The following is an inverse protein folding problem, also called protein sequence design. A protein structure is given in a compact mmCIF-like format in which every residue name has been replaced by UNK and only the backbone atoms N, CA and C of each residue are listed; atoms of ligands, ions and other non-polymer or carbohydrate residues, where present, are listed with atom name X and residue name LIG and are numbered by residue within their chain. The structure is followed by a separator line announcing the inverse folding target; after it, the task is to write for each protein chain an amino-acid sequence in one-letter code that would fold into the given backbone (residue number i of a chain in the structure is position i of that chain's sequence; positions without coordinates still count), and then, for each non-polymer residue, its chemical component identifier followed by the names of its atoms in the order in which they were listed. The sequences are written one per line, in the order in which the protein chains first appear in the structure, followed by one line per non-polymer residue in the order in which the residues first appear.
data_IF_513645555128
#
_entry.id   IF_513645555128
#
_cell.length_a   1.000
_cell.length_b   1.000
_cell.length_c   1.000
_cell.angle_alpha   90.00
_cell.angle_beta   90.00
_cell.angle_gamma   90.00
#
_symmetry.space_group_name_H-M   'P 1'
#
loop_
_entity.id
_entity.type
_entity.pdbx_description
1 polymer ?
#
# COMPACT_ATOMS: atom_id res chain seq x y z
N UNK A 1 -1.42 -33.27 22.83
CA UNK A 1 -0.68 -32.79 21.96
C UNK A 1 0.60 -32.16 22.40
N UNK A 2 2.13 -32.58 22.15
CA UNK A 2 3.07 -32.64 22.76
C UNK A 2 3.64 -30.55 22.69
N UNK A 3 3.80 -29.97 24.04
CA UNK A 3 4.36 -28.96 23.80
C UNK A 3 5.47 -28.36 23.23
N UNK A 4 6.18 -29.62 22.30
CA UNK A 4 7.65 -29.46 21.91
C UNK A 4 7.41 -28.68 20.58
N UNK A 5 6.28 -29.97 20.48
CA UNK A 5 6.02 -30.32 18.54
C UNK A 5 5.21 -28.52 18.18
N UNK A 6 4.35 -28.39 18.98
CA UNK A 6 3.74 -26.96 18.91
C UNK A 6 4.37 -26.05 18.84
N UNK A 7 5.29 -25.57 19.46
CA UNK A 7 6.51 -24.83 19.54
C UNK A 7 7.29 -25.05 18.21
N UNK A 8 7.70 -26.02 17.63
CA UNK A 8 8.36 -26.47 17.16
C UNK A 8 8.06 -25.91 15.58
N UNK A 9 6.69 -26.30 15.15
CA UNK A 9 5.46 -25.98 14.02
C UNK A 9 4.73 -24.98 14.35
N UNK A 10 5.10 -24.05 15.28
CA UNK A 10 4.46 -22.34 15.13
C UNK A 10 5.85 -21.74 14.78
N UNK A 11 6.99 -22.06 15.34
CA UNK A 11 8.07 -21.41 14.59
C UNK A 11 8.70 -21.23 13.43
N UNK A 12 7.96 -22.74 13.17
CA UNK A 12 8.82 -23.27 11.12
C UNK A 12 7.38 -22.45 10.26
N UNK A 13 6.24 -22.51 10.46
CA UNK A 13 5.27 -21.59 10.14
C UNK A 13 5.40 -19.89 10.87
N UNK A 14 5.92 -18.99 11.07
CA UNK A 14 6.21 -17.90 11.93
C UNK A 14 7.44 -17.83 10.78
N UNK A 15 8.35 -18.67 10.53
CA UNK A 15 9.47 -18.59 10.03
C UNK A 15 9.30 -18.30 8.36
N UNK A 16 8.19 -19.25 7.95
CA UNK A 16 7.60 -19.40 6.59
C UNK A 16 6.82 -18.21 6.22
N UNK A 17 6.34 -17.93 7.32
CA UNK A 17 4.97 -16.69 6.93
C UNK A 17 5.34 -15.28 7.46
N UNK A 18 6.82 -14.74 7.34
CA UNK A 18 7.29 -13.42 7.75
C UNK A 18 7.96 -13.24 6.38
N UNK A 19 8.07 -13.40 5.68
CA UNK A 19 8.13 -12.94 3.90
C UNK A 19 6.62 -12.43 3.80
N UNK A 20 5.74 -13.02 3.34
CA UNK A 20 4.59 -12.12 3.31
C UNK A 20 4.23 -11.11 4.04
N UNK A 21 4.84 -10.95 5.52
CA UNK A 21 4.61 -10.05 6.14
C UNK A 21 5.63 -8.62 5.66
N UNK A 22 6.32 -8.56 4.86
CA UNK A 22 7.23 -7.49 4.60
C UNK A 22 6.76 -7.32 3.32
N UNK A 23 7.36 -8.51 2.17
CA UNK A 23 7.20 -8.19 0.83
C UNK A 23 6.07 -8.12 0.49
N UNK A 24 5.04 -9.18 0.61
CA UNK A 24 3.52 -9.81 0.78
C UNK A 24 3.38 -10.18 -1.19
N UNK A 25 4.72 -10.72 -1.11
CA UNK A 25 5.02 -10.88 -2.66
C UNK A 25 6.00 -12.11 -3.19
N UNK A 26 5.33 -13.01 -4.38
CA UNK A 26 6.14 -14.32 -4.34
C UNK A 26 7.40 -13.84 -5.02
N UNK A 27 8.39 -14.78 -4.67
CA UNK A 27 10.00 -14.24 -5.08
C UNK A 27 10.05 -14.24 -6.39
N UNK A 28 9.63 -14.43 -7.05
CA UNK A 28 9.50 -13.82 -8.83
C UNK A 28 8.95 -12.66 -9.03
N UNK A 29 8.65 -11.25 -7.57
CA UNK A 29 8.45 -10.39 -7.73
C UNK A 29 8.86 -9.70 -6.77
N UNK A 30 10.16 -10.02 -6.59
CA UNK A 30 11.01 -8.95 -5.45
C UNK A 30 11.78 -8.04 -5.88
N UNK A 31 11.73 -7.63 -7.91
CA UNK A 31 12.08 -6.77 -8.16
C UNK A 31 11.26 -5.72 -7.58
N UNK A 32 9.90 -5.84 -6.73
CA UNK A 32 9.17 -4.77 -6.40
C UNK A 32 9.39 -4.59 -4.71
N UNK A 33 10.42 -5.07 -4.34
CA UNK A 33 10.86 -5.17 -3.13
C UNK A 33 12.09 -4.29 -3.10
N UNK A 34 12.60 -3.39 -1.80
CA UNK A 34 13.97 -3.12 -1.13
C UNK A 34 14.27 -4.17 -0.94
N UNK A 35 15.65 -4.41 -1.61
CA UNK A 35 16.57 -5.50 -0.52
C UNK A 35 17.57 -4.89 0.48
N UNK A 36 17.20 -5.36 2.02
CA UNK A 36 17.82 -5.21 3.14
C UNK A 36 18.49 -6.20 3.48
N UNK A 37 20.08 -6.00 3.66
CA UNK A 37 20.81 -6.76 4.39
C UNK A 37 20.91 -6.27 5.88
N UNK A 38 20.44 -7.50 6.72
CA UNK A 38 20.62 -7.24 8.15
C UNK A 38 21.34 -8.51 8.90
N UNK A 39 22.68 -8.23 9.07
CA UNK A 39 23.93 -9.18 9.36
C UNK A 39 23.67 -10.38 7.89
N UNK A 40 23.39 -11.54 8.30
CA UNK A 40 23.51 -12.64 7.30
C UNK A 40 22.91 -13.03 6.71
N UNK A 41 21.31 -12.19 6.88
CA UNK A 41 20.03 -12.27 6.08
C UNK A 41 19.85 -10.97 5.34
N UNK A 42 19.20 -11.47 4.06
CA UNK A 42 18.19 -10.63 3.53
C UNK A 42 16.81 -10.42 3.34
N UNK A 43 16.64 -8.80 3.75
CA UNK A 43 15.48 -9.18 3.56
C UNK A 43 14.75 -8.40 2.33
N UNK A 44 13.37 -9.02 1.94
CA UNK A 44 12.69 -8.22 1.04
C UNK A 44 11.21 -7.50 1.36
N UNK A 45 11.59 -5.73 0.87
CA UNK A 45 10.26 -4.98 1.87
C UNK A 45 9.75 -4.77 0.91
N UNK A 46 8.74 -4.65 0.64
CA UNK A 46 7.98 -4.21 -0.53
C UNK A 46 7.71 -2.72 -0.80
N UNK A 47 8.35 -2.15 -1.83
CA UNK A 47 8.84 -0.77 -1.68
C UNK A 47 7.50 0.08 -1.94
N UNK A 48 6.51 -0.04 -2.34
CA UNK A 48 4.87 0.35 -1.76
C UNK A 48 4.43 0.69 -0.43
N UNK A 49 4.41 -0.64 0.16
CA UNK A 49 4.29 -0.36 1.75
C UNK A 49 5.43 0.29 2.61
N UNK A 50 6.74 0.36 2.19
CA UNK A 50 7.58 1.54 2.77
C UNK A 50 7.18 2.67 2.74
N UNK A 51 6.49 2.81 1.67
CA UNK A 51 5.93 4.40 1.67
C UNK A 51 4.45 4.41 2.50
N UNK A 52 3.69 3.39 2.02
CA UNK A 52 2.72 3.38 2.82
C UNK A 52 2.35 3.79 4.29
N UNK A 53 3.02 2.93 4.92
CA UNK A 53 3.21 2.69 6.25
C UNK A 53 3.63 4.23 6.89
N UNK A 54 4.74 4.97 6.54
CA UNK A 54 5.25 6.10 7.06
C UNK A 54 4.04 7.28 6.86
N UNK A 55 3.34 6.69 5.34
CA UNK A 55 2.65 7.72 4.99
C UNK A 55 0.83 7.47 5.53
N UNK A 56 0.89 6.55 6.18
CA UNK A 56 -0.29 6.50 7.07
C UNK A 56 -0.12 7.72 8.37
N UNK A 57 1.02 6.98 9.25
CA UNK A 57 1.78 7.98 10.30
C UNK A 57 1.55 9.70 9.84
N UNK A 58 2.21 10.20 8.94
CA UNK A 58 2.37 11.28 8.41
C UNK A 58 0.35 11.91 8.59
N UNK A 59 0.18 11.16 7.71
CA UNK A 59 -1.53 11.56 7.22
C UNK A 59 -2.37 11.44 8.45
N UNK A 60 -2.39 10.92 9.64
CA UNK A 60 -2.52 10.98 11.04
C UNK A 60 -2.48 12.28 11.72
N UNK A 61 -0.74 12.22 11.80
CA UNK A 61 -0.12 13.61 12.32
C UNK A 61 -0.68 15.05 11.81
N UNK A 62 -0.96 15.06 10.25
CA UNK A 62 -1.22 15.95 9.70
C UNK A 62 -2.98 16.27 10.37
N UNK A 63 -4.05 15.16 9.99
CA UNK A 63 -4.89 15.49 10.50
C UNK A 63 -4.94 15.95 12.11
N UNK A 64 -4.68 15.26 12.88
CA UNK A 64 -4.45 15.68 14.40
C UNK A 64 -4.07 16.67 14.67
N UNK A 65 -2.88 17.52 13.75
CA UNK A 65 -2.76 18.48 13.90
C UNK A 65 -3.18 19.62 13.12
N UNK A 66 -4.33 19.30 12.60
CA UNK A 66 -5.48 20.30 11.92
C UNK A 66 -4.81 20.96 10.65
N UNK A 67 -3.87 21.18 10.28
CA UNK A 67 -3.33 21.19 9.15
C UNK A 67 -3.66 21.25 7.66
N UNK A 68 -4.33 20.01 7.40
CA UNK A 68 -5.23 19.78 6.34
C UNK A 68 -6.69 19.99 6.68
N UNK A 69 -7.19 20.86 7.65
CA UNK A 69 -8.47 20.55 7.14
C UNK A 69 -9.44 21.37 6.18
N UNK A 70 -10.64 21.47 6.91
CA UNK A 70 -11.71 21.99 5.86
C UNK A 70 -11.71 20.88 3.91
N UNK A 71 -11.64 21.70 2.98
CA UNK A 71 -11.54 21.35 1.77
C UNK A 71 -10.64 20.89 1.25
N UNK A 72 -9.11 21.57 1.42
CA UNK A 72 -7.69 21.04 1.56
C UNK A 72 -7.35 19.70 1.64
N UNK A 73 -8.35 19.40 2.73
CA UNK A 73 -7.84 17.57 3.37
C UNK A 73 -8.80 16.95 2.20
N UNK A 74 -9.98 17.79 1.99
CA UNK A 74 -10.46 16.12 0.78
C UNK A 74 -10.18 16.36 -0.37
N UNK A 75 -9.23 17.16 -1.02
CA UNK A 75 -8.61 17.36 -2.12
C UNK A 75 -7.17 16.21 -2.10
N UNK A 76 -6.42 16.63 -0.64
CA UNK A 76 -5.77 15.83 -0.17
C UNK A 76 -6.05 14.21 -0.85
N UNK A 77 -6.93 13.74 0.13
CA UNK A 77 -7.38 12.47 0.21
C UNK A 77 -7.82 11.93 -1.31
N UNK A 78 -8.46 12.76 -1.91
CA UNK A 78 -8.96 12.43 -3.51
C UNK A 78 -7.76 12.66 -4.54
N UNK A 79 -6.42 13.53 -4.38
CA UNK A 79 -5.80 13.37 -5.32
C UNK A 79 -4.23 12.55 -5.13
N UNK A 80 -3.96 12.67 -4.01
CA UNK A 80 -2.74 11.66 -3.96
C UNK A 80 -2.55 10.17 -3.91
N UNK A 81 -3.69 9.78 -3.92
CA UNK A 81 -3.55 8.37 -4.39
C UNK A 81 -3.20 8.27 -5.57
N UNK A 82 -3.91 9.40 -7.03
CA UNK A 82 -3.81 9.39 -8.10
C UNK A 82 -2.27 8.86 -8.55
N UNK A 83 -1.25 9.39 -7.62
CA UNK A 83 0.21 9.17 -8.03
C UNK A 83 0.66 7.71 -8.19
N UNK A 84 -0.26 7.08 -6.84
CA UNK A 84 -0.09 5.81 -6.77
C UNK A 84 -0.78 4.31 -7.58
N UNK A 85 -1.97 5.25 -8.49
CA UNK A 85 -2.38 4.71 -8.92
C UNK A 85 -2.19 4.44 -10.85
N UNK A 86 -1.89 6.03 -11.12
CA UNK A 86 -0.92 5.91 -12.45
C UNK A 86 0.65 5.28 -12.28
N UNK A 87 1.27 5.23 -11.44
CA UNK A 87 2.31 4.49 -11.05
C UNK A 87 2.34 2.77 -11.44
N UNK A 88 1.22 2.53 -10.54
CA UNK A 88 0.20 1.06 -10.87
C UNK A 88 -0.17 0.56 -12.26
N UNK A 89 -0.55 1.16 -12.93
CA UNK A 89 -0.88 1.69 -14.37
C UNK A 89 -0.01 1.59 -15.21
N UNK A 90 0.88 2.21 -14.95
CA UNK A 90 1.71 2.26 -16.34
C UNK A 90 2.94 1.04 -15.74
N UNK A 91 2.94 0.23 -14.76
CA UNK A 91 4.16 -0.58 -14.32
C UNK A 91 3.34 -1.83 -14.38
N UNK A 92 2.28 -2.09 -13.85
CA UNK A 92 1.16 -3.56 -13.76
C UNK A 92 1.74 -4.43 -14.79
N UNK A 93 1.98 -4.44 -15.79
CA UNK A 93 2.16 -5.41 -17.24
C UNK A 93 3.66 -5.51 -17.16
N UNK A 94 4.79 -4.61 -16.84
CA UNK A 94 6.06 -4.10 -17.02
C UNK A 94 6.74 -3.71 -15.80
N UNK A 95 7.04 -4.64 -15.42
CA UNK A 95 7.34 -5.17 -13.34
C UNK A 95 8.84 -4.21 -13.97
N UNK A 96 9.44 -4.32 -14.62
CA UNK A 96 10.96 -4.04 -14.85
C UNK A 96 10.88 -2.32 -15.37
N UNK A 97 9.96 -1.67 -15.94
CA UNK A 97 10.21 -0.57 -16.20
C UNK A 97 9.63 0.44 -15.02
N UNK A 98 9.57 -0.34 -13.84
CA UNK A 98 9.12 0.41 -12.11
C UNK A 98 10.27 0.42 -11.23
N UNK A 99 10.65 1.61 -10.77
CA UNK A 99 11.57 2.50 -9.75
C UNK A 99 10.73 2.27 -8.68
N UNK A 100 11.72 1.49 -7.35
CA UNK A 100 11.47 1.24 -6.42
C UNK A 100 11.25 2.74 -5.35
N UNK A 101 12.04 3.26 -5.87
CA UNK A 101 11.61 4.97 -5.46
C UNK A 101 10.77 5.54 -5.80
N UNK A 102 10.02 5.13 -6.78
CA UNK A 102 8.79 5.67 -7.20
C UNK A 102 7.73 5.55 -6.83
N UNK A 103 7.84 4.26 -6.42
CA UNK A 103 6.87 3.40 -5.36
C UNK A 103 6.73 3.70 -4.23
N UNK A 104 7.97 4.09 -3.61
CA UNK A 104 7.83 4.55 -2.15
C UNK A 104 7.68 5.58 -2.04
N UNK A 105 8.11 6.70 -3.17
CA UNK A 105 7.31 7.84 -2.73
C UNK A 105 5.68 8.03 -2.86
N UNK A 106 5.44 7.62 -4.12
CA UNK A 106 3.50 7.35 -4.29
C UNK A 106 3.33 6.40 -3.60
N UNK A 107 3.41 5.26 -3.06
CA UNK A 107 3.27 4.63 -1.86
C UNK A 107 3.20 5.87 -0.31
N UNK A 108 3.92 6.65 -0.32
CA UNK A 108 4.18 7.75 0.91
C UNK A 108 2.88 8.72 0.65
N UNK A 109 2.43 8.96 -0.56
CA UNK A 109 1.51 10.10 -1.07
C UNK A 109 0.27 8.93 -0.57
N UNK A 110 -0.06 7.65 -1.30
CA UNK A 110 -1.12 7.25 -0.94
C UNK A 110 -1.42 6.94 0.42
N UNK A 111 -0.38 6.28 1.43
CA UNK A 111 -0.63 6.47 2.46
C UNK A 111 -1.21 7.50 3.47
N UNK A 112 -0.35 8.81 3.16
CA UNK A 112 -0.67 10.25 3.87
C UNK A 112 -2.36 10.17 3.62
N UNK A 113 -3.11 10.21 2.08
CA UNK A 113 -4.64 10.24 2.14
C UNK A 113 -4.92 9.05 2.66
N UNK A 114 -4.73 7.98 3.07
CA UNK A 114 -5.25 6.86 3.88
C UNK A 114 -5.38 7.12 5.56
N UNK A 115 -3.95 7.95 5.97
CA UNK A 115 -4.16 8.51 7.37
C UNK A 115 -5.00 9.88 7.57
N UNK A 116 -5.16 10.74 6.69
CA UNK A 116 -6.29 11.65 6.92
C UNK A 116 -7.40 11.48 6.29
N UNK A 117 -8.15 10.54 5.94
CA UNK A 117 -9.11 10.09 5.48
C UNK A 117 -9.45 9.17 6.60
N UNK A 118 -8.59 8.41 7.20
CA UNK A 118 -9.15 7.47 8.50
C UNK A 118 -9.21 8.30 9.91
N UNK A 119 -8.56 9.28 9.86
CA UNK A 119 -8.52 10.17 10.73
C UNK A 119 -10.06 11.21 10.46
N UNK A 120 -10.26 11.88 9.21
CA UNK A 120 -11.50 12.56 9.10
C UNK A 120 -12.73 11.48 9.51
N UNK A 121 -12.75 10.61 9.04
CA UNK A 121 -13.95 9.08 8.70
C UNK A 121 -14.16 9.03 10.31
N UNK A 122 -13.33 8.40 10.64
CA UNK A 122 -13.63 7.78 12.22
C UNK A 122 -13.48 9.08 13.67
N UNK A 123 -12.70 10.66 13.67
CA UNK A 123 -12.42 10.97 14.63
C UNK A 123 -12.96 12.41 13.76
N UNK A 124 -13.65 12.57 12.94
CA UNK A 124 -13.79 14.01 12.42
C UNK A 124 -15.69 13.44 11.86
N UNK A 125 -16.17 12.45 11.83
CA UNK A 125 -17.31 11.82 11.44
C UNK A 125 -17.51 12.28 9.37
N UNK A 126 -16.45 12.88 8.99
CA UNK A 126 -16.72 13.27 7.66
C UNK A 126 -17.07 12.31 6.74
N UNK A 127 -18.12 11.54 5.90
CA UNK A 127 -18.79 11.00 5.15
C UNK A 127 -18.16 11.00 4.48
N UNK A 128 -17.84 12.61 3.44
CA UNK A 128 -17.50 12.68 2.11
C UNK A 128 -16.61 11.64 1.85
N UNK A 129 -15.93 11.43 2.50
CA UNK A 129 -14.14 10.71 2.26
C UNK A 129 -15.24 9.22 1.98
N UNK A 130 -15.70 8.83 2.27
CA UNK A 130 -16.75 7.89 1.09
C UNK A 130 -16.94 7.62 0.44
N UNK A 131 -17.43 8.98 -0.34
CA UNK A 131 -18.18 9.15 -2.19
C UNK A 131 -16.85 9.40 -2.44
N UNK A 132 -15.68 9.74 -1.95
CA UNK A 132 -14.15 9.81 -2.76
C UNK A 132 -13.46 8.57 -2.94
N UNK A 133 -13.82 7.41 -1.80
CA UNK A 133 -13.69 6.19 -1.62
C UNK A 133 -14.25 5.37 -2.78
N UNK A 134 -15.67 5.45 -3.14
CA UNK A 134 -15.98 4.85 -4.15
C UNK A 134 -16.42 5.42 -5.76
N UNK A 135 -15.89 6.60 -5.67
CA UNK A 135 -15.63 7.43 -7.25
C UNK A 135 -14.05 6.14 -7.26
N UNK A 136 -13.10 5.97 -6.56
CA UNK A 136 -12.02 5.30 -7.50
C UNK A 136 -12.78 4.26 -7.06
N UNK A 137 -13.20 3.39 -6.44
CA UNK A 137 -13.80 1.64 -7.12
C UNK A 137 -14.82 1.96 -7.97
N UNK A 138 -15.31 2.91 -8.42
CA UNK A 138 -15.97 2.91 -9.48
C UNK A 138 -15.32 3.10 -10.73
N UNK A 139 -14.52 4.24 -10.79
CA UNK A 139 -12.97 4.24 -11.78
C UNK A 139 -12.31 3.01 -12.21
N UNK A 140 -12.09 2.08 -11.10
CA UNK A 140 -10.89 1.01 -10.93
C UNK A 140 -11.94 -0.27 -11.65
N UNK A 141 -13.22 -0.43 -11.39
CA UNK A 141 -14.55 -1.07 -11.61
C UNK A 141 -14.82 -0.88 -13.25
N UNK A 142 -14.70 0.24 -13.99
CA UNK A 142 -14.87 0.50 -15.15
C UNK A 142 -13.78 0.19 -16.20
N UNK A 143 -12.25 0.75 -15.50
CA UNK A 143 -11.07 0.15 -15.86
C UNK A 143 -10.77 -1.42 -15.79
N UNK A 144 -11.36 -2.07 -15.10
CA UNK A 144 -11.41 -3.56 -15.38
C UNK A 144 -12.68 -4.32 -15.85
N UNK A 145 -13.93 -3.34 -16.89
CA UNK A 145 -14.69 -3.77 -17.17
C UNK A 145 -14.45 -3.55 -18.64
N UNK A 146 -13.37 -2.46 -18.97
CA UNK A 146 -12.95 -2.23 -20.77
C UNK A 146 -12.29 -3.15 -20.64
N UNK A 147 -11.14 -4.07 -19.49
CA UNK A 147 -10.05 -5.16 -19.97
C UNK A 147 -10.37 -6.26 -19.81
N UNK A 148 -11.43 -6.45 -19.72
CA UNK A 148 -12.48 -7.79 -19.37
C UNK A 148 -12.04 -8.86 -20.95
N UNK A 149 -11.35 -8.74 -21.51
CA UNK A 149 -11.00 -9.60 -23.05
C UNK A 149 -9.40 -9.25 -23.07
N UNK A 150 -8.38 -8.72 -22.46
CA UNK A 150 -6.99 -8.81 -22.27
C UNK A 150 -6.11 -10.10 -21.66
N UNK A 151 -5.44 -10.89 -22.30
CA UNK A 151 -4.80 -11.25 -21.22
C UNK A 151 -3.49 -10.87 -20.30
N UNK A 152 -4.33 -10.33 -19.22
CA UNK A 152 -3.32 -9.46 -18.45
C UNK A 152 -2.56 -11.06 -16.85
N UNK A 153 -1.50 -11.59 -17.92
CA UNK A 153 -0.74 -12.48 -16.64
C UNK A 153 -0.81 -13.67 -16.68
N UNK A 154 0.10 -14.43 -18.05
CA UNK A 154 0.51 -15.23 -18.07
C UNK A 154 1.93 -15.22 -17.88
#
# INVERSE_FOLDING_TARGET
MDRDVLRRELRAGLAETRRYLLSHHEPAEYDRCHRLRVGSRTIHLCARCSGVHPGIAVGIVLGTGGWLGGTLGLAAIAVLPIAALVDWTLTAGRPEAGSNRVRTATGLLLGTAYGLGLHRLLLGGDRRVLLIGFGYAAVVAVALWSHRGSPVGS
#
